data_IF_521520682109
#
_entry.id   IF_521520682109
#
_cell.length_a   1.000
_cell.length_b   1.000
_cell.length_c   1.000
_cell.angle_alpha   90.00
_cell.angle_beta   90.00
_cell.angle_gamma   90.00
#
_symmetry.space_group_name_H-M   'P 1'
#
loop_
_entity.id
_entity.type
_entity.pdbx_description
1 polymer ?
#
# COMPACT_ATOMS: atom_id res chain seq x y z
N UNK A 1 -12.94 18.65 -9.81
CA UNK A 1 -13.23 17.62 -9.79
C UNK A 1 -14.43 17.45 -10.91
N UNK A 2 -14.19 16.89 -12.30
CA UNK A 2 -15.07 16.36 -13.25
C UNK A 2 -16.35 15.85 -13.01
N UNK A 3 -17.20 16.01 -13.33
CA UNK A 3 -18.59 15.43 -12.72
C UNK A 3 -18.45 14.20 -12.80
N UNK A 4 -18.36 13.28 -13.89
CA UNK A 4 -18.20 11.88 -13.60
C UNK A 4 -17.33 11.09 -12.87
N UNK A 5 -16.14 11.77 -12.58
CA UNK A 5 -15.28 11.25 -11.43
C UNK A 5 -16.46 11.82 -9.92
N UNK A 6 -16.53 12.92 -9.86
CA UNK A 6 -17.45 12.88 -8.81
C UNK A 6 -18.85 11.93 -8.30
N UNK A 7 -19.24 11.84 -9.28
CA UNK A 7 -20.19 10.71 -9.64
C UNK A 7 -19.83 8.98 -9.09
N UNK A 8 -18.43 9.20 -9.59
CA UNK A 8 -18.10 7.00 -9.34
C UNK A 8 -17.66 7.57 -7.87
N UNK A 9 -17.17 8.41 -7.31
CA UNK A 9 -16.55 8.87 -5.75
C UNK A 9 -17.60 8.58 -4.85
N UNK A 10 -18.91 9.46 -5.50
CA UNK A 10 -19.93 9.25 -4.39
C UNK A 10 -20.14 7.69 -4.72
N UNK A 11 -20.54 6.67 -5.72
CA UNK A 11 -20.81 5.68 -5.44
C UNK A 11 -19.94 4.71 -4.78
N UNK A 12 -18.71 4.76 -5.10
CA UNK A 12 -17.70 3.80 -3.85
C UNK A 12 -18.24 4.05 -2.74
N UNK A 13 -18.48 5.32 -2.30
CA UNK A 13 -18.24 5.49 -1.04
C UNK A 13 -20.20 4.84 -0.43
N UNK A 14 -20.94 5.13 -1.19
CA UNK A 14 -22.40 4.40 -0.77
C UNK A 14 -22.85 3.11 -0.67
N UNK A 15 -21.56 2.58 -1.52
CA UNK A 15 -22.05 1.06 -1.55
C UNK A 15 -20.68 0.40 -0.84
N UNK A 16 -19.92 1.12 -0.15
CA UNK A 16 -18.44 0.60 0.35
C UNK A 16 -18.52 1.29 2.22
N UNK A 17 -19.92 2.16 2.51
CA UNK A 17 -19.59 2.88 2.91
C UNK A 17 -19.05 2.15 4.96
N UNK A 18 -19.42 1.26 4.85
CA UNK A 18 -19.58 0.21 5.84
C UNK A 18 -17.73 -0.25 6.14
N UNK A 19 -17.35 -0.32 5.11
CA UNK A 19 -15.92 -0.80 4.67
C UNK A 19 -14.79 0.27 4.92
N UNK A 20 -15.07 1.10 5.50
CA UNK A 20 -14.21 2.65 5.41
C UNK A 20 -13.52 2.19 6.79
N UNK A 21 -11.84 1.90 6.41
CA UNK A 21 -10.84 2.05 6.94
C UNK A 21 -10.70 3.37 7.89
N UNK A 22 -11.11 3.37 9.01
CA UNK A 22 -11.39 5.01 9.41
C UNK A 22 -10.38 4.49 11.35
N UNK A 23 -9.61 5.28 11.81
CA UNK A 23 -8.53 5.13 12.58
C UNK A 23 -7.34 4.82 11.68
N UNK A 24 -6.34 5.28 13.11
CA UNK A 24 -4.88 5.36 12.84
C UNK A 24 -4.63 4.12 12.50
N UNK A 25 -3.95 3.39 10.69
CA UNK A 25 -3.43 2.69 10.36
C UNK A 25 -2.26 2.80 9.44
N UNK A 26 -1.34 1.71 9.37
CA UNK A 26 -0.29 1.60 8.28
C UNK A 26 -0.32 0.14 7.79
N UNK A 27 -0.65 -0.06 6.68
CA UNK A 27 -0.75 -1.38 6.25
C UNK A 27 -0.19 -1.85 4.85
N UNK A 28 0.70 -3.05 4.84
CA UNK A 28 1.49 -3.20 3.44
C UNK A 28 0.39 -4.46 3.14
N UNK A 29 -0.40 -4.80 2.26
CA UNK A 29 -0.97 -5.83 1.18
C UNK A 29 -0.05 -6.32 -0.03
N UNK A 30 0.08 -7.61 0.06
CA UNK A 30 0.41 -7.99 -0.83
C UNK A 30 -0.67 -8.74 -1.90
N UNK A 31 -0.41 -8.71 -3.42
CA UNK A 31 -1.36 -9.47 -3.99
C UNK A 31 -1.06 -10.09 -5.44
N UNK A 32 -1.37 -10.89 -6.24
CA UNK A 32 -1.27 -10.92 -7.35
C UNK A 32 -0.30 -9.93 -8.10
N UNK A 33 1.13 -9.76 -8.49
CA UNK A 33 1.96 -8.81 -9.03
C UNK A 33 1.90 -7.50 -8.85
N UNK A 34 1.97 -7.60 -7.40
CA UNK A 34 2.83 -6.56 -6.19
C UNK A 34 2.17 -6.67 -4.89
N UNK A 35 2.57 -5.36 -4.24
CA UNK A 35 2.12 -5.23 -3.13
C UNK A 35 2.02 -3.45 -3.15
N UNK A 36 1.13 -2.57 -1.72
CA UNK A 36 0.42 -1.65 -1.95
C UNK A 36 0.93 -1.58 -0.07
N UNK A 37 1.44 -0.02 -0.24
CA UNK A 37 1.62 0.59 1.43
C UNK A 37 0.32 1.35 1.67
N UNK A 38 -0.21 1.19 2.85
CA UNK A 38 -1.24 2.73 2.53
C UNK A 38 -1.06 3.08 4.17
N UNK A 39 -1.54 4.08 4.29
CA UNK A 39 -1.45 5.06 5.31
C UNK A 39 -3.20 5.81 5.56
N UNK A 40 -3.21 5.51 7.02
CA UNK A 40 -4.38 6.63 6.97
C UNK A 40 -4.22 7.89 6.52
N UNK A 41 -5.53 8.54 6.75
CA UNK A 41 -5.60 10.25 6.01
C UNK A 41 -5.12 11.14 7.09
N UNK A 42 -4.93 10.57 8.27
CA UNK A 42 -4.19 11.48 8.97
C UNK A 42 -2.52 11.27 9.68
N UNK A 43 -2.34 10.57 8.83
CA UNK A 43 -1.02 9.84 9.19
C UNK A 43 -0.64 9.77 10.82
N UNK A 44 -1.14 9.07 11.75
CA UNK A 44 -1.41 8.34 12.79
C UNK A 44 -0.07 7.52 13.09
N UNK A 45 -0.19 6.72 12.05
CA UNK A 45 0.80 5.26 12.19
C UNK A 45 2.21 5.75 10.94
N UNK A 46 3.04 5.57 11.85
CA UNK A 46 4.45 5.61 10.31
C UNK A 46 4.77 4.83 9.60
N UNK A 47 5.07 5.15 8.00
CA UNK A 47 5.62 4.39 7.10
C UNK A 47 6.73 5.08 5.92
N UNK A 48 7.94 4.22 5.92
CA UNK A 48 8.71 4.42 5.29
C UNK A 48 8.46 4.05 4.44
N UNK A 49 9.18 4.52 2.71
CA UNK A 49 9.30 3.53 1.52
C UNK A 49 10.52 4.12 1.39
N UNK A 50 11.23 3.12 0.94
CA UNK A 50 12.93 3.04 0.50
C UNK A 50 13.08 2.34 -1.14
N UNK A 51 14.07 2.73 -2.33
CA UNK A 51 14.24 2.04 -3.17
C UNK A 51 15.92 1.90 -3.37
N UNK A 52 16.13 0.42 -3.83
CA UNK A 52 17.21 0.48 -4.37
C UNK A 52 17.16 -0.46 -5.67
N UNK A 53 17.31 -0.02 -6.75
CA UNK A 53 17.35 -0.73 -8.20
C UNK A 53 16.07 -0.82 -8.56
N UNK A 54 15.93 -2.31 -8.20
CA UNK A 54 14.35 -2.52 -8.70
C UNK A 54 13.30 -3.54 -7.50
N UNK A 55 14.74 -2.84 -6.52
CA UNK A 55 13.48 -3.51 -4.95
C UNK A 55 13.05 -2.38 -4.12
N UNK A 56 11.43 -2.37 -3.92
CA UNK A 56 10.93 -1.40 -2.80
C UNK A 56 10.71 -2.08 -2.02
N UNK A 57 10.91 -1.23 -0.56
CA UNK A 57 11.15 -1.87 0.82
C UNK A 57 10.37 -0.85 1.53
N UNK A 58 9.18 -0.89 2.05
CA UNK A 58 8.34 -0.64 2.98
C UNK A 58 8.30 -1.07 4.66
N UNK A 59 8.26 -0.11 5.40
CA UNK A 59 8.92 -0.31 6.79
C UNK A 59 8.11 0.67 7.99
N UNK A 60 7.83 0.31 9.13
CA UNK A 60 7.23 1.44 9.85
C UNK A 60 8.53 2.41 10.08
N UNK A 61 9.61 2.04 10.27
CA UNK A 61 11.23 3.01 10.45
C UNK A 61 12.03 2.60 9.51
N UNK A 62 12.71 4.01 9.03
CA UNK A 62 13.87 3.56 8.08
C UNK A 62 14.93 2.52 8.75
N UNK A 63 15.34 2.80 10.23
CA UNK A 63 16.25 1.59 10.59
C UNK A 63 15.78 -0.12 10.09
N UNK A 64 14.76 -0.49 10.18
CA UNK A 64 14.12 -1.91 9.67
C UNK A 64 14.50 -1.67 7.99
N UNK A 65 14.59 -1.13 7.57
CA UNK A 65 15.20 -0.58 5.97
C UNK A 65 16.30 -0.59 6.31
N UNK A 66 17.20 -0.21 6.57
CA UNK A 66 18.91 -0.18 6.66
C UNK A 66 19.03 -1.49 6.79
N UNK A 67 18.88 -2.22 8.21
CA UNK A 67 19.11 -3.41 8.42
C UNK A 67 19.05 -4.25 7.27
N UNK A 68 17.99 -4.29 6.41
CA UNK A 68 18.49 -5.52 5.31
C UNK A 68 19.10 -4.59 3.90
N UNK A 69 18.97 -3.45 3.91
CA UNK A 69 19.65 -2.78 2.95
C UNK A 69 20.69 -1.04 3.33
N UNK A 70 21.56 -1.60 3.50
CA UNK A 70 22.44 -0.66 4.07
C UNK A 70 22.29 0.90 3.45
N UNK A 71 22.30 0.78 2.07
CA UNK A 71 22.20 2.15 1.35
C UNK A 71 21.29 2.06 0.22
N UNK A 72 19.92 2.29 1.03
CA UNK A 72 18.86 2.76 -0.26
C UNK A 72 19.68 3.99 -1.17
N UNK A 73 18.73 3.98 -2.23
CA UNK A 73 19.16 4.90 -3.39
C UNK A 73 18.24 6.18 -3.30
N UNK A 74 16.92 6.15 -2.76
CA UNK A 74 15.96 6.85 -2.25
C UNK A 74 14.92 6.19 -1.17
N UNK A 75 15.04 7.49 -0.54
CA UNK A 75 14.19 7.35 0.57
C UNK A 75 12.74 7.94 1.06
N UNK A 76 11.65 7.65 1.50
CA UNK A 76 10.94 9.01 1.89
C UNK A 76 9.53 8.75 2.71
N UNK A 77 8.88 9.60 3.18
CA UNK A 77 7.90 9.24 4.58
C UNK A 77 6.26 9.89 3.47
N UNK A 78 5.74 8.40 3.16
CA UNK A 78 4.66 8.91 1.78
C UNK A 78 3.37 9.41 2.16
N UNK A 79 3.03 10.46 1.76
CA UNK A 79 2.10 11.62 2.14
C UNK A 79 0.56 10.52 2.91
N UNK A 80 0.29 11.48 3.92
CA UNK A 80 -1.03 11.07 4.48
C UNK A 80 -1.93 10.17 3.14
N UNK A 81 -2.58 9.12 3.68
CA UNK A 81 -3.57 7.98 2.93
C UNK A 81 -2.91 8.26 1.57
N UNK A 82 -1.73 8.60 1.08
CA UNK A 82 -0.89 8.62 0.14
C UNK A 82 -0.42 6.95 -0.18
N UNK A 83 -1.41 5.86 -1.15
CA UNK A 83 -0.63 4.76 -1.31
C UNK A 83 0.74 4.80 -2.13
N UNK A 84 1.48 3.72 -2.08
CA UNK A 84 2.98 3.20 -2.25
C UNK A 84 2.89 2.21 -3.02
N UNK A 85 2.73 1.85 -4.10
CA UNK A 85 2.52 0.69 -4.95
C UNK A 85 3.94 -0.02 -5.81
N UNK A 86 4.28 -1.15 -5.25
CA UNK A 86 5.06 -1.90 -6.02
C UNK A 86 4.57 -3.04 -6.94
N UNK A 87 5.09 -3.17 -8.25
CA UNK A 87 4.28 -4.24 -9.13
C UNK A 87 5.86 -4.88 -9.58
N UNK A 88 5.44 -6.08 -9.59
CA UNK A 88 6.61 -6.99 -10.18
C UNK A 88 6.52 -7.11 -11.58
N UNK A 89 7.83 -7.20 -12.59
CA UNK A 89 8.22 -6.53 -13.74
C UNK A 89 8.00 -7.91 -14.72
N UNK A 90 7.58 -9.01 -13.89
CA UNK A 90 7.10 -10.20 -14.53
C UNK A 90 5.24 -10.63 -14.38
N UNK A 91 4.33 -10.19 -15.48
CA UNK A 91 3.47 -11.22 -15.60
C UNK A 91 3.38 -12.66 -14.22
N UNK A 92 2.99 -12.67 -13.29
CA UNK A 92 3.04 -14.10 -12.89
C UNK A 92 1.91 -14.45 -12.83
N UNK A 93 1.94 -15.80 -13.94
CA UNK A 93 0.47 -16.61 -13.74
C UNK A 93 0.79 -17.36 -12.42
N UNK A 94 0.87 -17.09 -11.09
CA UNK A 94 0.29 -17.88 -10.08
C UNK A 94 -0.97 -17.90 -9.92
N UNK A 95 -1.01 -19.51 -9.66
CA UNK A 95 -2.66 -20.29 -9.44
C UNK A 95 -2.72 -19.59 -8.39
N UNK A 96 -3.44 -19.35 -7.47
CA UNK A 96 -3.56 -18.80 -6.27
C UNK A 96 -4.34 -20.26 -5.60
N UNK A 97 -2.74 -20.46 -4.45
CA UNK A 97 -3.15 -20.91 -3.50
C UNK A 97 -4.44 -20.14 -2.84
N UNK A 98 -5.59 -21.19 -2.73
CA UNK A 98 -6.89 -20.37 -2.08
C UNK A 98 -6.45 -20.96 -1.12
N UNK A 99 -5.76 -20.30 0.27
CA UNK A 99 -5.76 -20.43 1.63
C UNK A 99 -7.90 -20.59 1.85
N UNK A 100 -8.25 -21.86 1.66
CA UNK A 100 -9.49 -21.99 2.07
C UNK A 100 -9.39 -21.82 3.87
N UNK A 101 -9.97 -20.39 3.81
CA UNK A 101 -10.28 -19.99 5.78
C UNK A 101 -11.94 -20.88 5.58
N UNK A 102 -11.56 -21.98 6.37
CA UNK A 102 -12.83 -22.74 6.59
C UNK A 102 -13.37 -22.22 8.32
N UNK A 103 -14.61 -21.35 8.42
CA UNK A 103 -15.00 -20.51 9.62
C UNK A 103 -15.28 -22.10 10.62
#
# INVERSE_FOLDING_TARGET
MPENERKFLKAIRMVYGSTLLNGPFAIILGFNGGMVGLNDRIKLRPLVAARKGSILYLASEEAGIREVCEKPEKVWHPIAGEPVIGRLKVDLNVKLCTARIRY
#
